data_IF_380340805857
#
_entry.id   IF_380340805857
#
_cell.length_a   1.000
_cell.length_b   1.000
_cell.length_c   1.000
_cell.angle_alpha   90.00
_cell.angle_beta   90.00
_cell.angle_gamma   90.00
#
_symmetry.space_group_name_H-M   'P 1'
#
loop_
_entity.id
_entity.type
_entity.pdbx_description
1 polymer ?
#
# COMPACT_ATOMS: atom_id res chain seq x y z
N UNK A 1 46.87 -40.90 70.13
CA UNK A 1 44.88 -40.97 70.51
C UNK A 1 45.00 -39.25 70.73
N UNK A 2 45.41 -38.66 69.24
CA UNK A 2 44.99 -37.73 69.24
C UNK A 2 43.83 -36.60 68.72
N UNK A 3 43.11 -36.04 68.88
CA UNK A 3 42.21 -35.74 68.13
C UNK A 3 42.74 -34.12 67.18
N UNK A 4 42.71 -34.45 65.87
CA UNK A 4 42.64 -33.08 64.87
C UNK A 4 41.04 -32.33 65.07
N UNK A 5 41.25 -31.65 65.68
CA UNK A 5 40.21 -30.09 65.28
C UNK A 5 40.11 -29.81 64.21
N UNK A 6 39.34 -29.79 62.61
CA UNK A 6 39.56 -29.25 61.63
C UNK A 6 38.63 -28.19 62.00
N UNK A 7 39.38 -26.72 61.87
CA UNK A 7 39.05 -25.53 61.16
C UNK A 7 38.52 -25.13 59.43
N UNK A 8 37.24 -25.25 59.76
CA UNK A 8 36.56 -24.75 58.89
C UNK A 8 36.76 -23.07 58.45
N UNK A 9 37.17 -22.78 57.49
CA UNK A 9 37.37 -21.34 57.26
C UNK A 9 35.83 -20.50 56.87
N UNK A 10 35.80 -19.65 56.87
CA UNK A 10 34.52 -18.83 57.24
C UNK A 10 34.93 -18.10 55.70
N UNK A 11 34.35 -18.56 54.78
CA UNK A 11 34.56 -17.41 53.40
C UNK A 11 33.23 -16.36 53.76
N UNK A 12 33.72 -15.19 53.32
CA UNK A 12 33.52 -14.02 53.38
C UNK A 12 32.01 -14.23 52.32
N UNK A 13 30.71 -14.39 52.81
CA UNK A 13 29.48 -13.89 52.06
C UNK A 13 29.45 -12.42 51.30
N UNK A 14 30.51 -11.34 52.04
CA UNK A 14 29.72 -10.46 51.44
C UNK A 14 30.59 -9.75 50.77
N UNK A 15 31.26 -10.82 49.81
CA UNK A 15 31.83 -10.03 48.87
C UNK A 15 31.07 -10.26 47.20
N UNK A 16 29.78 -11.29 47.12
CA UNK A 16 29.36 -12.02 46.26
C UNK A 16 28.11 -10.71 45.32
N UNK A 17 27.64 -10.13 46.53
CA UNK A 17 26.70 -9.44 46.64
C UNK A 17 26.81 -7.48 45.85
N UNK A 18 28.09 -6.99 45.76
CA UNK A 18 28.35 -5.99 44.99
C UNK A 18 28.83 -6.10 43.59
N UNK A 19 29.07 -7.42 42.92
CA UNK A 19 29.13 -7.60 41.29
C UNK A 19 28.54 -7.77 41.18
N UNK A 20 26.99 -8.36 41.47
CA UNK A 20 25.94 -8.57 40.94
C UNK A 20 24.68 -7.49 40.56
N UNK A 21 24.94 -6.65 41.64
CA UNK A 21 23.93 -5.21 41.05
C UNK A 21 24.63 -4.48 40.63
N UNK A 22 25.90 -4.41 40.12
CA UNK A 22 26.81 -3.67 39.28
C UNK A 22 26.42 -3.82 38.22
N UNK A 23 26.60 -5.46 37.58
CA UNK A 23 25.93 -6.02 36.46
C UNK A 23 24.94 -5.51 35.69
N UNK A 24 23.76 -5.65 36.61
CA UNK A 24 22.49 -5.73 36.59
C UNK A 24 22.24 -4.54 36.03
N UNK A 25 22.29 -3.57 36.66
CA UNK A 25 22.15 -1.78 36.33
C UNK A 25 23.24 -1.84 34.76
N UNK A 26 24.26 -2.32 34.56
CA UNK A 26 24.67 -2.28 33.62
C UNK A 26 23.77 -3.14 32.29
N UNK A 27 23.61 -4.07 32.47
CA UNK A 27 22.41 -4.55 31.31
C UNK A 27 20.95 -4.16 31.45
N UNK A 28 20.23 -3.31 32.34
CA UNK A 28 19.20 -2.68 32.48
C UNK A 28 19.67 -0.91 31.29
N UNK A 29 20.80 -0.70 31.64
CA UNK A 29 21.18 0.55 31.12
C UNK A 29 21.37 0.28 29.07
N UNK A 30 22.25 -0.84 29.29
CA UNK A 30 22.09 -1.52 28.28
C UNK A 30 20.93 -1.57 26.86
N UNK A 31 19.92 -2.21 27.64
CA UNK A 31 18.55 -2.62 27.21
C UNK A 31 17.71 -1.04 26.88
N UNK A 32 17.98 0.04 27.79
CA UNK A 32 17.53 1.48 27.72
C UNK A 32 18.11 1.91 26.35
N UNK A 33 19.36 2.01 26.02
CA UNK A 33 20.23 2.86 25.18
C UNK A 33 19.44 2.09 23.99
N UNK A 34 19.35 0.26 24.08
CA UNK A 34 18.80 -0.42 22.65
C UNK A 34 17.13 0.16 22.70
N UNK A 35 16.81 -0.01 23.24
CA UNK A 35 15.29 0.46 23.04
C UNK A 35 14.61 2.08 22.55
N UNK A 36 15.81 3.29 23.36
CA UNK A 36 15.58 4.55 22.70
C UNK A 36 16.35 4.47 21.17
N UNK A 37 17.36 3.67 20.96
CA UNK A 37 17.94 3.58 19.37
C UNK A 37 16.38 3.24 18.85
N UNK A 38 16.03 1.97 19.05
CA UNK A 38 15.52 1.24 18.17
C UNK A 38 13.82 2.33 17.98
N UNK A 39 13.37 3.19 19.32
CA UNK A 39 12.25 4.32 18.78
C UNK A 39 12.93 5.41 18.22
N UNK A 40 13.94 6.06 18.06
CA UNK A 40 14.51 6.80 17.75
C UNK A 40 14.49 6.60 15.84
N UNK A 41 15.16 5.09 15.34
CA UNK A 41 14.69 4.68 14.57
C UNK A 41 14.11 5.01 13.66
N UNK A 42 12.77 3.95 14.21
CA UNK A 42 11.60 4.00 13.99
C UNK A 42 10.90 5.74 13.60
N UNK A 43 11.07 6.11 14.44
CA UNK A 43 10.51 7.97 14.05
C UNK A 43 11.06 7.85 13.04
N UNK A 44 12.25 7.92 12.84
CA UNK A 44 13.13 8.02 11.57
C UNK A 44 12.80 7.83 10.29
N UNK A 45 12.24 6.65 10.76
CA UNK A 45 12.15 5.45 9.20
C UNK A 45 10.06 6.51 8.94
N UNK A 46 9.58 6.55 10.22
CA UNK A 46 8.43 6.88 10.41
C UNK A 46 7.86 8.47 9.27
N UNK A 47 8.95 9.07 9.41
CA UNK A 47 9.21 10.28 9.48
C UNK A 47 9.69 10.28 7.49
N UNK A 48 10.73 9.61 7.05
CA UNK A 48 10.66 9.55 5.78
C UNK A 48 10.15 8.62 4.81
N UNK A 49 9.30 7.77 5.67
CA UNK A 49 8.62 7.19 4.30
C UNK A 49 7.23 8.17 4.34
N UNK A 50 6.41 8.39 5.13
CA UNK A 50 5.58 9.43 5.07
C UNK A 50 5.94 11.04 4.43
N UNK A 51 6.84 11.13 4.55
CA UNK A 51 7.89 12.79 3.43
C UNK A 51 7.64 12.29 2.09
N UNK A 52 7.70 10.61 1.60
CA UNK A 52 7.73 10.61 0.52
C UNK A 52 6.47 10.24 0.34
N UNK A 53 5.37 9.73 1.04
CA UNK A 53 4.13 9.67 0.56
C UNK A 53 3.48 10.91 0.26
N UNK A 54 3.58 12.11 0.85
CA UNK A 54 3.55 13.18 1.07
C UNK A 54 4.01 13.91 -0.50
N UNK A 55 4.99 13.97 -0.66
CA UNK A 55 5.94 14.10 -1.51
C UNK A 55 4.87 13.82 -2.80
N UNK A 56 4.25 12.66 -2.84
CA UNK A 56 3.96 12.05 -4.52
C UNK A 56 2.60 12.58 -4.45
N UNK A 57 1.23 13.29 -3.31
CA UNK A 57 0.37 14.10 -3.46
C UNK A 57 0.72 15.42 -3.71
N UNK A 58 1.85 15.89 -2.90
CA UNK A 58 2.37 17.77 -3.92
C UNK A 58 2.92 17.54 -5.18
N UNK A 59 3.56 16.73 -5.51
CA UNK A 59 3.70 16.31 -7.31
C UNK A 59 2.30 16.05 -8.00
N UNK A 60 1.60 15.48 -7.55
CA UNK A 60 -0.21 15.24 -7.70
C UNK A 60 -1.02 17.21 -7.97
N UNK A 61 -0.40 17.34 -7.43
CA UNK A 61 -1.08 18.79 -7.05
C UNK A 61 -0.09 19.88 -7.78
N UNK A 62 0.74 19.59 -7.86
CA UNK A 62 2.24 20.94 -8.32
C UNK A 62 1.42 20.13 -10.36
N UNK A 63 1.76 18.88 -10.55
CA UNK A 63 1.74 18.50 -11.99
C UNK A 63 -0.33 18.92 -12.66
N UNK A 64 -0.84 18.34 -11.65
CA UNK A 64 -2.41 18.16 -11.94
C UNK A 64 -3.06 19.30 -11.74
N UNK A 65 -2.73 20.15 -10.61
CA UNK A 65 -3.89 21.55 -10.19
C UNK A 65 -3.22 22.58 -10.88
N UNK A 66 -2.22 23.25 -10.33
CA UNK A 66 -1.57 24.17 -10.75
C UNK A 66 -1.18 24.33 -12.35
N UNK A 67 -0.50 23.31 -12.77
CA UNK A 67 0.47 23.72 -13.94
C UNK A 67 -0.85 23.53 -15.38
N UNK A 68 -1.68 22.20 -14.92
CA UNK A 68 -2.93 22.48 -15.49
C UNK A 68 -3.86 23.87 -15.39
N UNK A 69 -4.13 24.58 -14.61
CA UNK A 69 -5.04 25.51 -14.67
C UNK A 69 -4.51 26.96 -14.77
N UNK A 70 -2.63 26.96 -15.14
CA UNK A 70 -2.03 27.74 -15.99
C UNK A 70 -2.12 27.00 -17.38
N UNK A 71 -1.65 25.95 -18.11
CA UNK A 71 -1.68 25.68 -19.59
C UNK A 71 -3.12 25.96 -20.01
N UNK A 72 -4.54 25.42 -19.58
CA UNK A 72 -5.16 25.84 -20.01
C UNK A 72 -6.25 25.55 -21.69
N UNK A 73 -5.00 23.70 -22.10
CA UNK A 73 -4.91 23.08 -23.01
C UNK A 73 -5.80 21.82 -23.21
N UNK A 74 -6.34 21.74 -24.16
CA UNK A 74 -7.05 20.42 -23.96
C UNK A 74 -6.44 19.42 -23.90
N UNK A 75 -5.50 19.18 -24.35
CA UNK A 75 -4.27 18.11 -24.50
C UNK A 75 -3.32 18.00 -23.24
N UNK A 76 -3.39 19.18 -22.05
CA UNK A 76 -2.51 18.80 -21.25
C UNK A 76 -2.11 17.41 -20.74
N UNK A 77 -3.39 16.31 -20.31
CA UNK A 77 -2.91 15.47 -20.20
C UNK A 77 -2.46 14.56 -20.51
N UNK A 78 -1.74 14.23 -22.51
CA UNK A 78 -1.67 13.39 -22.96
C UNK A 78 0.41 14.06 -22.98
N UNK A 79 0.74 15.35 -22.26
CA UNK A 79 1.88 15.64 -22.02
C UNK A 79 2.54 14.97 -20.43
N UNK A 80 2.02 15.52 -19.52
CA UNK A 80 2.46 14.79 -18.04
C UNK A 80 2.37 12.56 -18.26
N UNK A 81 1.60 12.03 -18.76
CA UNK A 81 1.24 10.99 -19.33
C UNK A 81 2.59 10.37 -19.68
N UNK A 82 2.86 11.02 -20.91
CA UNK A 82 3.62 10.76 -22.21
C UNK A 82 5.16 10.62 -21.43
N UNK A 83 5.62 11.52 -20.65
CA UNK A 83 6.68 11.82 -20.36
C UNK A 83 7.16 10.65 -19.37
N UNK A 84 6.16 10.84 -18.05
CA UNK A 84 6.33 9.76 -17.30
C UNK A 84 6.27 8.06 -18.16
N UNK A 85 5.85 8.38 -18.60
CA UNK A 85 5.91 6.76 -19.77
C UNK A 85 7.25 6.80 -20.61
N UNK A 86 7.85 7.78 -20.76
CA UNK A 86 9.05 8.31 -21.74
C UNK A 86 9.66 7.75 -20.16
N UNK A 87 10.30 8.55 -18.91
CA UNK A 87 11.09 8.52 -17.94
C UNK A 87 11.16 6.77 -17.65
N UNK A 88 9.90 6.54 -17.50
CA UNK A 88 9.78 4.54 -17.21
C UNK A 88 10.49 4.21 -18.06
N UNK A 89 10.38 4.09 -19.29
CA UNK A 89 10.92 3.29 -20.40
C UNK A 89 12.49 4.01 -20.71
N UNK A 90 13.18 4.78 -20.02
CA UNK A 90 15.17 5.18 -20.56
C UNK A 90 15.16 4.26 -18.91
N UNK A 91 14.36 4.55 -17.48
CA UNK A 91 15.02 3.80 -16.37
C UNK A 91 14.73 2.08 -16.87
N UNK A 92 14.53 1.54 -17.48
CA UNK A 92 13.42 0.54 -17.92
C UNK A 92 14.79 -0.22 -19.03
N UNK A 93 15.53 0.63 -19.85
CA UNK A 93 16.38 0.35 -20.98
C UNK A 93 17.86 0.38 -20.37
N UNK A 94 18.02 1.14 -19.01
CA UNK A 94 19.43 1.78 -17.85
C UNK A 94 19.43 0.76 -17.17
N UNK A 95 18.33 -0.12 -16.33
CA UNK A 95 18.64 -0.54 -15.16
C UNK A 95 17.79 -1.86 -15.40
N UNK A 96 17.17 -2.45 -16.43
CA UNK A 96 16.59 -3.13 -16.43
C UNK A 96 15.07 -3.52 -16.30
N UNK A 97 14.63 -4.65 -16.81
CA UNK A 97 12.69 -4.69 -16.45
C UNK A 97 11.83 -3.82 -15.66
N UNK A 98 10.96 -3.29 -15.55
CA UNK A 98 10.51 -2.58 -14.18
C UNK A 98 10.04 -3.98 -13.64
N UNK A 99 10.21 -4.17 -11.78
CA UNK A 99 9.46 -5.20 -11.21
C UNK A 99 8.16 -4.95 -11.33
N UNK A 100 7.30 -5.85 -11.54
CA UNK A 100 5.56 -5.65 -11.13
C UNK A 100 5.37 -5.63 -9.52
N UNK A 101 4.32 -4.56 -9.38
CA UNK A 101 4.44 -4.42 -7.91
C UNK A 101 3.39 -5.63 -6.87
N UNK A 102 2.46 -6.28 -7.66
CA UNK A 102 2.59 -7.53 -7.26
C UNK A 102 3.41 -8.88 -6.62
N UNK A 103 3.94 -8.79 -7.64
CA UNK A 103 5.21 -9.65 -7.36
C UNK A 103 6.17 -9.48 -6.39
N UNK A 104 6.24 -8.09 -5.82
CA UNK A 104 7.02 -8.12 -4.90
C UNK A 104 6.35 -8.17 -3.46
N UNK A 105 4.92 -7.78 -3.49
CA UNK A 105 4.30 -8.29 -2.13
C UNK A 105 3.81 -10.04 -1.77
N UNK A 106 3.83 -11.33 -2.85
CA UNK A 106 4.12 -12.51 -2.82
C UNK A 106 5.37 -12.55 -2.18
N UNK A 107 6.02 -11.65 -2.32
CA UNK A 107 7.80 -11.69 -2.10
C UNK A 107 7.92 -11.75 -0.38
N UNK A 108 7.47 -10.12 -0.60
CA UNK A 108 7.47 -9.61 1.13
C UNK A 108 6.95 -10.72 1.85
N UNK A 109 6.04 -10.58 1.43
CA UNK A 109 4.24 -11.44 2.40
C UNK A 109 5.31 -13.11 2.83
N UNK A 110 6.23 -13.57 1.37
CA UNK A 110 7.00 -15.00 2.23
C UNK A 110 8.08 -14.78 2.86
N UNK A 111 8.76 -13.46 3.05
CA UNK A 111 9.78 -12.84 3.36
C UNK A 111 9.72 -12.93 5.01
N UNK A 112 8.65 -12.53 5.22
CA UNK A 112 7.13 -11.65 6.70
C UNK A 112 7.37 -13.28 7.41
N UNK A 113 7.56 -14.66 6.46
CA UNK A 113 7.13 -15.77 7.28
C UNK A 113 7.89 -16.71 7.76
N UNK A 114 9.17 -16.59 6.91
CA UNK A 114 10.39 -17.45 7.01
C UNK A 114 11.69 -16.16 7.35
N UNK A 115 12.16 -17.02 8.87
CA UNK A 115 13.01 -16.20 9.21
C UNK A 115 14.57 -16.22 8.72
N UNK A 116 14.47 -17.35 7.93
CA UNK A 116 15.85 -17.82 7.57
C UNK A 116 15.87 -16.91 5.87
N UNK A 117 15.10 -16.79 5.40
CA UNK A 117 15.43 -15.90 4.13
C UNK A 117 15.67 -14.59 3.97
N UNK A 118 15.38 -14.06 5.37
CA UNK A 118 15.60 -12.67 5.39
C UNK A 118 17.10 -12.06 4.51
N UNK A 119 18.02 -12.85 5.11
CA UNK A 119 19.28 -12.88 4.18
C UNK A 119 19.22 -12.94 2.53
N UNK A 120 18.28 -14.04 1.95
CA UNK A 120 17.93 -14.21 0.88
C UNK A 120 17.26 -12.83 0.02
N UNK A 121 16.00 -12.55 0.99
CA UNK A 121 15.38 -11.23 0.28
C UNK A 121 16.57 -9.50 0.29
N UNK A 122 17.49 -9.59 1.44
CA UNK A 122 18.60 -8.28 1.20
C UNK A 122 19.27 -8.48 -0.19
N UNK A 123 19.05 -9.80 -0.81
CA UNK A 123 20.36 -10.36 -2.02
C UNK A 123 18.81 -10.32 -2.98
N UNK A 124 17.56 -10.66 -3.09
CA UNK A 124 16.81 -11.38 -4.11
C UNK A 124 15.66 -10.50 -4.16
N UNK A 125 15.73 -9.14 -4.06
CA UNK A 125 14.51 -8.24 -4.61
C UNK A 125 15.10 -8.21 -6.04
N UNK A 126 15.87 -8.06 -6.63
CA UNK A 126 15.38 -8.39 -8.04
C UNK A 126 17.27 -9.06 -8.39
N UNK A 127 17.07 -10.23 -9.55
CA UNK A 127 18.19 -10.62 -9.80
C UNK A 127 18.41 -9.25 -11.43
N UNK A 128 18.09 -8.73 -11.06
CA UNK A 128 18.65 -7.05 -11.79
C UNK A 128 20.09 -6.52 -10.89
N UNK A 129 20.76 -5.45 -11.71
CA UNK A 129 21.59 -4.53 -11.28
C UNK A 129 20.53 -3.79 -10.05
N UNK A 130 21.08 -3.59 -8.75
CA UNK A 130 20.22 -2.88 -7.15
C UNK A 130 20.13 -1.48 -8.07
N UNK A 131 18.59 -1.38 -8.13
CA UNK A 131 18.59 0.71 -9.20
C UNK A 131 19.07 1.26 -7.63
N UNK A 132 19.87 2.25 -7.77
CA UNK A 132 20.09 3.21 -7.07
C UNK A 132 18.68 3.81 -6.19
N UNK A 133 19.11 4.43 -5.15
CA UNK A 133 17.96 5.32 -4.40
C UNK A 133 17.14 6.01 -5.03
N UNK A 134 17.68 7.04 -6.00
CA UNK A 134 17.36 8.49 -6.56
C UNK A 134 16.31 7.55 -7.76
N UNK A 135 17.24 6.60 -8.21
CA UNK A 135 15.69 5.71 -9.55
C UNK A 135 14.99 5.06 -8.96
N UNK A 136 14.64 4.66 -7.86
CA UNK A 136 13.97 4.29 -6.92
C UNK A 136 12.66 5.11 -6.73
N UNK A 137 12.74 6.43 -6.15
CA UNK A 137 12.38 7.15 -5.68
C UNK A 137 11.55 7.74 -7.24
N UNK A 138 12.25 7.99 -8.56
CA UNK A 138 11.98 8.57 -9.51
C UNK A 138 10.75 7.22 -9.93
N UNK A 139 11.22 5.87 -9.94
CA UNK A 139 9.77 5.02 -10.46
C UNK A 139 8.77 4.94 -9.41
N UNK A 140 9.00 5.28 -7.99
CA UNK A 140 7.32 5.91 -7.19
C UNK A 140 6.87 6.93 -7.60
N UNK A 141 8.07 8.04 -8.16
CA UNK A 141 6.81 9.34 -8.28
C UNK A 141 6.45 9.92 -9.88
N UNK A 142 7.22 9.12 -10.30
CA UNK A 142 6.98 9.67 -12.23
C UNK A 142 5.62 8.92 -12.25
N UNK A 143 4.55 7.40 -11.78
CA UNK A 143 3.50 7.20 -12.08
C UNK A 143 2.29 8.75 -11.87
N UNK A 144 2.48 9.19 -10.39
CA UNK A 144 1.58 10.32 -9.71
C UNK A 144 1.96 11.85 -10.68
N UNK A 145 3.29 12.07 -10.97
CA UNK A 145 3.27 13.25 -12.16
C UNK A 145 2.66 12.80 -13.44
N UNK A 146 2.93 11.14 -14.22
CA UNK A 146 1.86 10.81 -15.16
C UNK A 146 0.65 10.91 -15.07
N UNK A 147 -0.09 11.36 -13.43
CA UNK A 147 -1.62 11.18 -13.46
C UNK A 147 -1.85 9.76 -13.05
N UNK A 148 -1.34 8.50 -13.12
CA UNK A 148 -1.32 7.13 -13.36
C UNK A 148 -2.72 6.78 -12.16
N UNK A 149 -3.17 6.12 -12.38
CA UNK A 149 -4.70 5.30 -11.87
C UNK A 149 -3.98 4.77 -10.79
N UNK A 150 -3.15 5.10 -10.16
CA UNK A 150 -2.29 3.82 -9.16
C UNK A 150 -2.26 4.27 -7.60
N UNK A 151 -2.20 3.58 -6.18
CA UNK A 151 -2.42 4.03 -5.26
C UNK A 151 -0.84 3.58 -4.66
N UNK A 152 -0.82 5.16 -3.98
CA UNK A 152 0.11 5.68 -3.03
C UNK A 152 1.21 4.71 -2.47
N UNK A 153 -0.06 3.82 -1.40
CA UNK A 153 0.31 3.03 -0.46
C UNK A 153 1.54 2.29 -0.65
N UNK A 154 0.69 1.55 -1.60
CA UNK A 154 1.76 -0.02 -2.37
C UNK A 154 2.81 0.30 -3.01
N UNK A 155 3.23 1.69 -3.85
CA UNK A 155 4.57 2.04 -4.11
C UNK A 155 5.56 1.92 -3.49
N UNK A 156 4.92 2.34 -1.68
CA UNK A 156 5.83 2.40 -0.65
C UNK A 156 6.09 1.01 0.57
N UNK A 157 5.74 0.15 -0.07
CA UNK A 157 5.95 -1.21 0.04
C UNK A 157 7.47 -1.41 0.25
N UNK A 158 8.12 -1.18 -0.86
CA UNK A 158 9.47 -1.38 -1.38
C UNK A 158 10.52 -0.68 -0.18
N UNK A 159 9.65 1.04 -0.31
CA UNK A 159 10.88 1.42 0.26
C UNK A 159 10.85 1.27 2.58
N UNK A 160 9.45 0.50 2.57
CA UNK A 160 9.19 0.36 4.27
C UNK A 160 9.78 -0.46 4.61
N UNK A 161 10.20 -1.85 3.28
CA UNK A 161 10.79 -2.86 3.62
C UNK A 161 12.07 -2.60 3.20
N UNK A 162 12.90 -2.14 2.72
CA UNK A 162 14.53 -2.00 2.52
C UNK A 162 14.88 -1.31 3.99
N UNK A 163 13.29 -0.14 4.26
CA UNK A 163 14.10 0.83 5.65
C UNK A 163 14.02 -0.34 6.76
N UNK A 164 13.25 -1.06 7.33
CA UNK A 164 13.03 -2.29 7.99
C UNK A 164 14.51 -3.02 8.18
N UNK A 165 14.19 -4.30 6.97
CA UNK A 165 15.85 -4.68 6.22
C UNK A 165 16.80 -3.92 6.98
N UNK A 166 16.97 -2.37 6.94
CA UNK A 166 18.28 -1.59 7.07
C UNK A 166 18.43 -1.43 8.69
N UNK A 167 16.95 -0.88 8.82
CA UNK A 167 16.94 -0.61 10.81
C UNK A 167 17.48 -2.26 11.40
N UNK A 168 17.19 -3.22 11.00
CA UNK A 168 17.73 -4.32 11.55
C UNK A 168 18.63 -4.77 11.50
N UNK A 169 19.62 -4.46 10.35
CA UNK A 169 21.03 -4.56 10.27
C UNK A 169 21.73 -3.57 11.60
N UNK A 170 21.47 -2.10 11.11
CA UNK A 170 21.99 -1.23 12.09
C UNK A 170 21.86 -2.03 13.58
N UNK A 171 20.55 -2.07 14.20
CA UNK A 171 20.23 -2.38 15.37
C UNK A 171 21.07 -3.80 16.03
N UNK A 172 21.46 -4.95 14.99
CA UNK A 172 22.57 -5.46 15.40
C UNK A 172 23.77 -5.49 15.61
N UNK A 173 23.71 -4.72 14.55
CA UNK A 173 25.42 -4.18 14.39
C UNK A 173 25.57 -3.18 15.82
N UNK A 174 25.19 -2.27 15.89
CA UNK A 174 25.26 -1.57 17.25
C UNK A 174 25.27 -2.42 18.93
N UNK A 175 24.19 -3.44 18.52
CA UNK A 175 24.06 -3.74 19.36
C UNK A 175 25.30 -5.03 20.15
N UNK A 176 25.51 -5.43 19.06
CA UNK A 176 26.86 -6.16 18.88
C UNK A 176 28.29 -5.57 19.58
N UNK A 177 28.28 -4.11 19.18
CA UNK A 177 29.16 -3.46 19.43
C UNK A 177 29.51 -2.84 20.51
N UNK A 178 28.41 -2.78 21.32
CA UNK A 178 27.87 -2.00 22.53
C UNK A 178 27.83 -3.89 23.52
N UNK A 179 28.10 -4.47 23.40
CA UNK A 179 28.36 -6.04 24.10
C UNK A 179 27.07 -6.52 24.81
N UNK A 180 25.68 -5.94 23.67
CA UNK A 180 24.44 -5.92 24.95
C UNK A 180 24.33 -7.55 24.35
N UNK A 181 24.35 -8.20 23.16
CA UNK A 181 24.49 -9.48 22.51
C UNK A 181 25.38 -10.00 21.80
N UNK A 182 25.98 -11.09 21.92
CA UNK A 182 27.03 -11.22 20.74
C UNK A 182 26.04 -12.21 19.53
N UNK A 183 25.01 -11.74 19.34
CA UNK A 183 24.26 -12.43 18.18
C UNK A 183 23.05 -12.26 18.46
N UNK A 184 22.20 -12.14 16.77
CA UNK A 184 20.68 -12.54 16.68
C UNK A 184 20.23 -13.61 17.44
N UNK A 185 20.86 -15.03 17.61
CA UNK A 185 20.76 -15.95 18.37
C UNK A 185 20.34 -16.23 19.79
N UNK A 186 21.34 -14.48 20.57
CA UNK A 186 20.99 -14.58 22.06
C UNK A 186 20.08 -14.03 22.59
N UNK A 187 18.99 -12.98 21.09
CA UNK A 187 17.70 -12.57 21.51
C UNK A 187 16.58 -13.71 21.79
N UNK A 188 15.55 -13.96 22.87
CA UNK A 188 14.88 -14.01 23.41
C UNK A 188 13.73 -13.73 22.47
N UNK A 189 12.75 -14.60 22.16
CA UNK A 189 11.37 -14.15 21.18
C UNK A 189 10.77 -12.92 21.69
N UNK A 190 10.37 -12.76 22.98
CA UNK A 190 9.93 -11.69 23.72
C UNK A 190 10.73 -10.42 23.54
N UNK A 191 12.06 -10.61 23.88
CA UNK A 191 12.99 -9.56 23.52
C UNK A 191 12.84 -8.92 22.28
N UNK A 192 12.92 -9.68 20.90
CA UNK A 192 12.65 -9.42 19.41
C UNK A 192 11.31 -8.45 19.53
N UNK A 193 9.89 -9.35 19.75
CA UNK A 193 9.13 -8.38 19.86
C UNK A 193 8.94 -7.38 20.59
N UNK A 194 9.48 -7.16 21.64
CA UNK A 194 9.62 -6.24 22.54
C UNK A 194 10.34 -5.00 21.52
N UNK A 195 11.78 -5.12 21.32
CA UNK A 195 12.44 -4.08 20.18
C UNK A 195 11.65 -3.87 19.06
N UNK A 196 10.66 -4.77 17.87
CA UNK A 196 10.30 -4.48 16.61
C UNK A 196 8.58 -3.78 17.42
N UNK A 197 8.36 -3.65 18.33
CA UNK A 197 7.10 -3.24 18.65
C UNK A 197 7.35 -1.49 19.06
N UNK A 198 8.47 -1.33 20.29
CA UNK A 198 8.83 0.15 20.46
C UNK A 198 9.58 0.76 18.86
N UNK A 199 10.14 -0.33 17.75
CA UNK A 199 10.61 0.40 16.67
C UNK A 199 9.34 0.50 15.83
N UNK A 200 8.06 -0.18 15.74
CA UNK A 200 7.08 0.23 15.04
C UNK A 200 6.19 1.32 15.84
N UNK A 201 6.13 1.77 17.29
CA UNK A 201 5.76 2.75 17.59
C UNK A 201 6.10 3.75 17.42
N UNK A 202 7.47 4.03 17.38
CA UNK A 202 8.50 4.93 17.02
C UNK A 202 8.08 5.58 15.15
N UNK A 203 7.82 4.23 14.30
CA UNK A 203 7.47 4.78 13.25
C UNK A 203 5.92 5.54 13.18
N UNK A 204 5.08 4.82 13.54
CA UNK A 204 3.67 5.39 13.83
C UNK A 204 3.68 7.00 14.53
N UNK A 205 4.41 7.28 15.41
CA UNK A 205 4.69 8.64 16.18
C UNK A 205 5.36 9.45 14.90
N UNK A 206 6.41 8.96 14.24
CA UNK A 206 7.01 9.51 13.28
C UNK A 206 6.21 10.25 11.97
N UNK A 207 5.28 9.16 11.15
CA UNK A 207 4.73 8.87 10.30
C UNK A 207 3.08 10.35 10.86
N UNK A 208 2.74 10.29 12.35
CA UNK A 208 1.74 10.80 12.83
C UNK A 208 2.31 12.13 12.94
N UNK A 209 3.89 12.94 12.83
CA UNK A 209 4.47 14.24 13.31
C UNK A 209 4.42 14.64 11.60
N UNK A 210 4.52 13.92 10.64
CA UNK A 210 4.41 14.66 9.34
C UNK A 210 3.43 15.01 8.95
N UNK A 211 1.96 14.50 9.35
CA UNK A 211 0.65 14.41 8.83
C UNK A 211 0.71 15.50 9.47
N UNK A 212 0.56 15.88 11.24
CA UNK A 212 0.22 17.17 12.17
C UNK A 212 1.35 17.97 11.74
N UNK A 213 2.38 18.02 10.77
CA UNK A 213 3.02 19.41 10.35
C UNK A 213 2.81 20.11 9.43
N UNK A 214 2.22 19.03 8.07
CA UNK A 214 2.26 18.96 6.67
C UNK A 214 1.20 18.90 6.39
N UNK A 215 0.12 18.38 7.07
CA UNK A 215 -1.37 17.71 6.68
C UNK A 215 -1.20 16.28 5.73
N UNK A 216 -2.44 15.61 5.61
CA UNK A 216 -2.76 14.62 4.84
C UNK A 216 -2.76 15.12 3.40
N UNK A 217 -1.90 14.76 2.55
CA UNK A 217 -2.19 15.32 0.95
C UNK A 217 -3.02 13.73 0.64
N UNK A 218 -3.41 12.70 1.27
CA UNK A 218 -3.87 11.80 0.94
C UNK A 218 -6.04 12.68 1.35
N UNK A 219 -6.61 12.69 0.43
CA UNK A 219 -8.11 12.62 0.91
C UNK A 219 -8.93 11.66 -0.02
N UNK A 220 -9.66 10.94 1.13
CA UNK A 220 -10.63 9.80 0.94
C UNK A 220 -11.60 10.30 0.55
N UNK A 221 -12.26 10.38 -0.71
CA UNK A 221 -13.66 10.99 -0.92
C UNK A 221 -14.78 10.15 0.38
N UNK A 222 -15.35 10.66 0.94
CA UNK A 222 -16.97 10.57 1.76
C UNK A 222 -18.24 10.66 1.12
N UNK A 223 -18.78 9.73 1.10
CA UNK A 223 -20.27 9.83 0.87
C UNK A 223 -21.23 9.78 1.92
N UNK A 224 -22.31 10.38 1.59
CA UNK A 224 -23.50 10.52 2.73
C UNK A 224 -23.79 9.07 3.75
N UNK A 225 -24.01 8.51 4.58
CA UNK A 225 -25.28 7.63 4.95
C UNK A 225 -26.09 6.71 4.04
N UNK A 226 -26.04 5.46 4.08
CA UNK A 226 -26.99 4.93 3.69
C UNK A 226 -28.18 5.20 4.39
N UNK A 227 -29.35 4.90 4.52
CA UNK A 227 -30.67 4.72 4.88
C UNK A 227 -30.53 3.35 5.58
N UNK A 228 -31.23 3.51 6.52
CA UNK A 228 -31.59 2.01 7.45
C UNK A 228 -32.68 1.67 6.85
N UNK A 229 -33.10 1.37 5.65
CA UNK A 229 -34.25 0.68 5.40
C UNK A 229 -34.47 -0.39 4.86
N UNK A 230 -35.42 -1.22 4.68
CA UNK A 230 -35.22 -2.88 3.95
C UNK A 230 -35.29 -2.54 2.45
N UNK A 231 -35.51 -1.08 1.72
CA UNK A 231 -35.20 -0.96 0.42
C UNK A 231 -34.13 -0.42 0.28
N UNK A 232 -33.07 -0.37 1.07
CA UNK A 232 -32.08 0.37 0.63
C UNK A 232 -31.43 -1.49 1.10
N UNK A 233 -31.18 -1.87 1.74
CA UNK A 233 -30.63 -3.51 1.66
C UNK A 233 -30.93 -3.89 0.44
N UNK A 234 -32.28 -4.03 -0.26
CA UNK A 234 -32.73 -4.78 -1.14
C UNK A 234 -31.62 -4.20 -2.73
N UNK A 235 -31.92 -2.53 -2.73
CA UNK A 235 -30.63 -1.56 -3.70
C UNK A 235 -29.74 -2.04 -3.72
N UNK A 236 -28.81 -1.90 -2.20
CA UNK A 236 -27.78 -2.67 -2.62
C UNK A 236 -27.47 -3.90 -2.66
N UNK A 237 -28.28 -4.90 -2.51
CA UNK A 237 -28.21 -6.16 -2.72
C UNK A 237 -27.61 -6.29 -4.41
N UNK A 238 -28.39 -5.73 -5.27
CA UNK A 238 -28.74 -5.78 -6.99
C UNK A 238 -27.42 -4.72 -7.16
N UNK A 239 -27.17 -3.87 -6.71
CA UNK A 239 -25.93 -2.68 -6.71
C UNK A 239 -24.46 -3.95 -6.53
N UNK A 240 -24.63 -4.72 -5.60
CA UNK A 240 -23.35 -5.15 -5.05
C UNK A 240 -23.20 -6.41 -5.94
N UNK A 241 -24.12 -6.91 -6.48
CA UNK A 241 -23.46 -7.87 -7.96
C UNK A 241 -22.86 -6.81 -8.85
N UNK A 242 -23.40 -5.76 -9.22
CA UNK A 242 -22.42 -5.36 -10.05
C UNK A 242 -21.07 -4.86 -10.00
N UNK A 243 -20.83 -4.32 -8.73
CA UNK A 243 -19.48 -4.44 -7.52
C UNK A 243 -18.78 -5.59 -7.72
N UNK A 244 -19.46 -6.77 -7.58
CA UNK A 244 -18.97 -7.99 -7.70
C UNK A 244 -17.96 -8.03 -9.23
N UNK A 245 -18.70 -7.72 -10.02
CA UNK A 245 -18.33 -7.73 -11.43
C UNK A 245 -17.27 -6.44 -11.65
N UNK A 246 -17.46 -5.53 -11.27
CA UNK A 246 -16.27 -4.75 -11.63
C UNK A 246 -15.23 -5.21 -10.74
N UNK A 247 -15.33 -5.89 -9.81
CA UNK A 247 -13.94 -6.28 -9.12
C UNK A 247 -13.41 -7.17 -10.07
N UNK A 248 -14.07 -8.04 -10.37
CA UNK A 248 -13.67 -9.42 -11.39
C UNK A 248 -13.03 -9.37 -12.43
N UNK A 249 -13.43 -7.80 -13.60
CA UNK A 249 -12.98 -7.04 -14.14
C UNK A 249 -11.76 -6.51 -14.03
N UNK A 250 -11.07 -6.34 -13.00
CA UNK A 250 -10.00 -5.65 -12.66
C UNK A 250 -8.92 -6.92 -13.31
N UNK A 251 -9.60 -8.44 -12.19
CA UNK A 251 -8.89 -9.44 -11.88
C UNK A 251 -8.67 -10.04 -13.32
N UNK A 252 -10.02 -10.23 -13.89
CA UNK A 252 -9.42 -10.39 -15.39
C UNK A 252 -8.38 -9.75 -16.44
N UNK A 253 -8.65 -8.55 -16.50
CA UNK A 253 -7.90 -7.72 -16.86
C UNK A 253 -6.38 -7.62 -16.42
N UNK A 254 -5.99 -7.99 -15.15
CA UNK A 254 -4.95 -7.54 -14.59
C UNK A 254 -4.10 -9.44 -15.29
N UNK A 255 -4.57 -10.32 -15.42
CA UNK A 255 -4.25 -11.56 -15.91
C UNK A 255 -4.03 -11.65 -17.45
N UNK A 256 -5.17 -10.90 -18.24
CA UNK A 256 -4.80 -10.28 -19.52
C UNK A 256 -3.32 -9.63 -19.79
N UNK A 257 -3.51 -8.57 -18.80
CA UNK A 257 -2.12 -7.84 -18.79
C UNK A 257 -0.98 -8.53 -18.92
N UNK A 258 -0.92 -9.34 -17.69
CA UNK A 258 0.26 -10.60 -17.50
C UNK A 258 0.71 -11.13 -18.06
N UNK A 259 -0.24 -11.90 -18.98
CA UNK A 259 -0.06 -12.50 -20.44
C UNK A 259 0.51 -12.06 -21.42
N UNK A 260 -0.06 -11.17 -21.71
CA UNK A 260 0.49 -9.82 -22.81
C UNK A 260 1.70 -9.19 -22.12
N UNK A 261 2.20 -9.18 -21.15
CA UNK A 261 3.50 -8.91 -20.59
C UNK A 261 4.68 -9.89 -20.92
N UNK A 262 4.63 -11.27 -20.32
CA UNK A 262 5.01 -12.29 -20.77
C UNK A 262 5.51 -12.47 -22.23
N UNK A 263 4.38 -12.56 -22.85
CA UNK A 263 4.34 -12.81 -24.34
C UNK A 263 5.33 -11.34 -25.28
N UNK A 264 5.51 -9.78 -24.54
CA UNK A 264 6.11 -8.97 -25.35
C UNK A 264 8.00 -8.94 -25.19
N UNK A 265 8.23 -9.82 -24.55
CA UNK A 265 9.69 -10.18 -24.65
C UNK A 265 10.55 -9.05 -24.83
N UNK A 266 11.08 -8.68 -25.63
CA UNK A 266 11.90 -7.36 -25.50
C UNK A 266 10.92 -5.93 -25.41
N UNK A 267 9.71 -6.15 -26.33
CA UNK A 267 8.93 -5.08 -26.38
C UNK A 267 8.60 -4.69 -24.73
N UNK A 268 8.44 -5.24 -23.89
CA UNK A 268 8.30 -5.75 -22.36
C UNK A 268 8.69 -3.50 -21.41
N UNK A 269 10.11 -3.44 -22.22
CA UNK A 269 10.73 -2.14 -22.38
C UNK A 269 9.91 -0.92 -22.52
N UNK A 270 9.35 -0.96 -23.56
CA UNK A 270 8.42 0.00 -24.23
C UNK A 270 7.12 0.30 -23.76
N UNK A 271 6.26 -1.10 -22.85
CA UNK A 271 5.27 -1.07 -22.33
C UNK A 271 4.81 0.36 -21.59
N UNK A 272 5.86 0.51 -20.62
CA UNK A 272 5.68 1.94 -19.79
C UNK A 272 5.03 3.10 -20.66
N UNK A 273 6.01 3.28 -21.66
CA UNK A 273 5.81 4.61 -22.94
C UNK A 273 3.78 4.56 -23.34
N UNK A 274 4.24 3.37 -24.08
CA UNK A 274 2.35 2.86 -24.45
C UNK A 274 1.43 2.92 -23.91
N UNK A 275 1.65 2.56 -22.27
CA UNK A 275 0.58 3.05 -21.29
C UNK A 275 0.60 4.61 -21.02
N UNK A 276 1.74 4.91 -20.90
CA UNK A 276 1.24 6.60 -20.89
C UNK A 276 0.47 7.45 -21.78
N UNK A 277 0.98 6.95 -23.06
CA UNK A 277 0.18 7.84 -24.25
C UNK A 277 -1.25 6.90 -24.49
N UNK A 278 -1.62 6.26 -23.77
CA UNK A 278 -3.00 5.81 -23.46
C UNK A 278 -3.88 6.18 -22.75
N UNK A 279 -3.19 6.21 -21.76
CA UNK A 279 -3.79 6.94 -20.17
C UNK A 279 -3.81 8.73 -20.68
N UNK A 280 -2.78 9.16 -21.21
CA UNK A 280 -2.66 10.71 -21.35
C UNK A 280 -4.27 11.14 -22.54
N UNK A 281 -4.06 10.16 -23.76
CA UNK A 281 -5.52 9.85 -24.25
C UNK A 281 -6.83 9.89 -23.81
N UNK A 282 -6.83 8.87 -22.83
CA UNK A 282 -8.20 8.11 -22.22
C UNK A 282 -7.98 9.60 -21.23
N UNK A 283 -7.77 10.10 -20.81
CA UNK A 283 -7.92 11.76 -19.99
C UNK A 283 -8.34 12.79 -20.88
N UNK A 284 -8.17 13.08 -22.03
CA UNK A 284 -8.48 13.56 -23.01
C UNK A 284 -10.12 13.36 -23.20
N UNK A 285 -10.66 12.23 -23.20
CA UNK A 285 -12.02 12.11 -23.02
C UNK A 285 -12.83 11.64 -22.24
N UNK A 286 -12.22 11.44 -21.16
CA UNK A 286 -12.33 10.87 -19.64
C UNK A 286 -11.23 11.40 -18.40
N UNK A 287 -11.62 12.47 -18.15
CA UNK A 287 -10.39 13.49 -17.32
C UNK A 287 -10.46 12.76 -15.84
N UNK A 288 -11.44 12.09 -15.50
CA UNK A 288 -11.70 11.22 -14.29
C UNK A 288 -10.70 10.24 -13.77
N UNK A 289 -10.87 9.36 -15.33
CA UNK A 289 -9.71 8.33 -15.16
C UNK A 289 -8.10 8.33 -14.39
N UNK A 290 -7.88 9.14 -14.75
CA UNK A 290 -6.92 9.30 -13.75
C UNK A 290 -6.56 9.61 -12.66
N UNK A 291 -5.38 10.46 -12.15
CA UNK A 291 -5.00 10.43 -11.01
C UNK A 291 -5.41 8.87 -9.42
N UNK A 292 -4.82 8.81 -8.51
CA UNK A 292 -4.51 7.58 -7.49
C UNK A 292 -6.65 7.59 -7.06
N UNK A 293 -7.32 8.52 -6.99
CA UNK A 293 -8.07 8.36 -6.78
C UNK A 293 -9.04 8.76 -4.95
N UNK A 294 -7.32 9.12 -4.21
CA UNK A 294 -7.37 9.05 -3.05
C UNK A 294 -6.70 11.32 -2.74
N UNK A 295 -6.76 11.58 -3.88
CA UNK A 295 -6.21 12.74 -4.12
C UNK A 295 -7.51 13.75 -3.78
N UNK A 296 -7.19 15.34 -3.42
CA UNK A 296 -8.30 16.37 -3.17
C UNK A 296 -8.93 16.48 -4.59
N UNK A 297 -8.35 16.39 -5.80
CA UNK A 297 -9.21 16.50 -7.42
C UNK A 297 -10.50 15.50 -7.36
N UNK A 298 -10.00 14.26 -7.39
CA UNK A 298 -10.83 13.45 -7.39
C UNK A 298 -11.73 13.23 -6.05
N UNK A 299 -11.80 13.89 -4.98
CA UNK A 299 -12.83 14.45 -3.82
C UNK A 299 -13.44 15.50 -4.17
N UNK A 300 -13.14 16.27 -4.65
CA UNK A 300 -14.07 17.35 -5.49
C UNK A 300 -14.47 17.08 -6.45
N UNK A 301 -14.40 16.11 -7.57
CA UNK A 301 -15.29 15.44 -8.13
C UNK A 301 -16.43 15.06 -7.20
N UNK A 302 -16.61 13.96 -6.34
CA UNK A 302 -17.40 13.61 -5.84
C UNK A 302 -18.33 14.24 -5.02
N UNK A 303 -18.12 15.61 -4.92
CA UNK A 303 -18.72 16.26 -4.28
C UNK A 303 -20.00 16.89 -5.65
N UNK A 304 -19.38 16.87 -6.72
CA UNK A 304 -20.30 17.40 -7.44
C UNK A 304 -20.79 16.40 -8.81
N UNK A 305 -20.61 15.79 -8.40
CA UNK A 305 -20.82 13.97 -9.15
C UNK A 305 -22.03 14.19 -10.12
N UNK A 306 -23.30 15.09 -9.90
CA UNK A 306 -24.45 15.25 -10.49
C UNK A 306 -24.06 15.86 -11.98
N UNK A 307 -23.30 16.71 -11.89
CA UNK A 307 -22.73 17.45 -12.91
C UNK A 307 -22.19 16.35 -13.97
N UNK A 308 -20.96 15.82 -13.79
CA UNK A 308 -20.57 14.94 -14.46
C UNK A 308 -21.31 13.96 -15.28
N UNK A 309 -22.97 13.28 -15.02
CA UNK A 309 -23.70 12.44 -15.05
C UNK A 309 -23.40 10.93 -15.23
N UNK A 310 -24.46 10.34 -15.26
CA UNK A 310 -24.63 8.88 -14.66
C UNK A 310 -23.08 8.08 -15.88
N UNK A 311 -23.69 8.33 -17.05
CA UNK A 311 -23.01 7.65 -18.20
C UNK A 311 -21.70 7.68 -17.83
N UNK A 312 -20.74 8.71 -17.87
CA UNK A 312 -19.75 9.36 -17.58
C UNK A 312 -19.23 8.49 -16.41
N UNK A 313 -19.75 9.02 -15.19
CA UNK A 313 -19.49 7.80 -14.02
C UNK A 313 -19.06 6.29 -14.48
N UNK A 314 -20.07 6.00 -15.09
CA UNK A 314 -20.09 4.32 -15.13
C UNK A 314 -19.15 4.04 -16.00
N UNK A 315 -18.89 4.81 -17.46
CA UNK A 315 -17.68 4.85 -18.24
C UNK A 315 -16.21 4.96 -17.83
N UNK A 316 -16.73 6.07 -16.71
CA UNK A 316 -14.79 6.55 -16.03
C UNK A 316 -14.65 5.01 -14.96
N UNK A 317 -15.58 4.36 -14.49
CA UNK A 317 -15.48 3.08 -13.65
C UNK A 317 -14.96 2.15 -14.17
N UNK A 318 -15.56 1.80 -15.78
CA UNK A 318 -14.98 0.75 -16.63
C UNK A 318 -13.25 0.87 -16.91
N UNK A 319 -13.15 2.18 -17.80
CA UNK A 319 -12.12 2.11 -18.31
C UNK A 319 -10.62 2.50 -17.17
N UNK A 320 -11.53 3.24 -16.27
CA UNK A 320 -10.00 3.02 -15.48
C UNK A 320 -9.79 1.66 -14.41
N UNK A 321 -10.64 0.69 -14.06
CA UNK A 321 -10.34 -0.63 -14.06
C UNK A 321 -9.76 -1.09 -14.66
N UNK A 322 -9.70 -0.99 -16.16
CA UNK A 322 -8.78 -1.54 -17.60
C UNK A 322 -7.50 -1.47 -17.64
N UNK A 323 -7.60 0.63 -17.24
CA UNK A 323 -6.72 1.10 -16.90
C UNK A 323 -5.10 0.65 -15.86
N UNK A 324 -6.19 0.98 -15.04
CA UNK A 324 -4.63 0.73 -13.74
C UNK A 324 -4.44 -1.42 -13.88
N UNK A 325 -5.09 -2.05 -14.46
CA UNK A 325 -4.73 -3.26 -14.48
C UNK A 325 -4.04 -3.33 -15.50
N UNK A 326 -3.55 -2.85 -16.91
CA UNK A 326 -2.37 -2.76 -17.33
C UNK A 326 -1.40 -1.39 -16.81
N UNK A 327 -1.55 -0.74 -16.62
CA UNK A 327 -0.28 0.38 -16.23
C UNK A 327 0.26 -0.51 -14.69
N UNK A 328 -0.15 -1.02 -14.05
CA UNK A 328 0.44 -1.92 -12.52
C UNK A 328 1.10 -3.35 -13.30
N UNK A 329 0.61 -3.76 -14.20
CA UNK A 329 1.75 -4.79 -15.15
C UNK A 329 2.52 -4.90 -16.21
N UNK A 330 2.59 -3.18 -16.55
CA UNK A 330 3.30 -2.89 -17.61
C UNK A 330 4.25 -1.80 -17.31
N UNK A 331 5.07 -2.27 -15.92
CA UNK A 331 5.53 -1.08 -15.33
C UNK A 331 5.67 0.25 -14.87
N UNK A 332 4.48 1.18 -14.17
CA UNK A 332 4.02 1.80 -13.51
C UNK A 332 3.90 1.24 -12.44
N UNK A 333 4.32 1.59 -11.39
CA UNK A 333 4.40 1.63 -9.79
C UNK A 333 3.13 1.97 -9.22
N UNK A 334 2.77 1.44 -8.12
CA UNK A 334 1.65 1.71 -7.22
C UNK A 334 0.93 0.40 -7.19
N UNK A 335 -0.02 0.49 -6.49
CA UNK A 335 -1.42 -0.23 -5.88
C UNK A 335 -2.84 -0.01 -6.22
N UNK A 336 -3.42 -1.06 -6.56
CA UNK A 336 -4.85 -1.21 -6.67
C UNK A 336 -5.51 -0.60 -5.97
N UNK A 337 -5.35 -0.87 -4.89
CA UNK A 337 -6.86 -0.63 -3.78
C UNK A 337 -7.43 0.49 -4.05
N UNK A 338 -6.87 1.39 -3.38
CA UNK A 338 -7.62 2.99 -3.70
C UNK A 338 -8.43 3.06 -5.08
N UNK A 339 -7.38 3.07 -5.98
CA UNK A 339 -8.06 3.29 -7.41
C UNK A 339 -9.16 2.15 -7.50
N UNK A 340 -9.61 1.16 -7.19
CA UNK A 340 -11.02 -0.06 -7.00
C UNK A 340 -11.47 0.42 -6.23
N UNK A 341 -11.69 0.86 -4.78
CA UNK A 341 -12.43 2.18 -4.37
C UNK A 341 -13.04 3.43 -4.98
N UNK A 342 -12.26 3.70 -5.76
CA UNK A 342 -12.73 4.80 -6.33
C UNK A 342 -13.30 4.62 -7.43
N UNK A 343 -13.04 3.63 -8.31
CA UNK A 343 -13.65 2.98 -9.68
C UNK A 343 -15.22 2.51 -8.85
N UNK A 344 -15.56 2.05 -8.24
CA UNK A 344 -16.44 1.24 -7.46
C UNK A 344 -17.37 2.37 -6.87
N UNK A 345 -16.85 3.84 -6.28
CA UNK A 345 -17.64 4.96 -5.76
C UNK A 345 -17.94 5.56 -7.33
N UNK A 346 -17.33 5.66 -8.18
CA UNK A 346 -17.92 6.21 -9.49
C UNK A 346 -18.96 5.28 -10.15
N UNK A 347 -19.14 4.09 -10.21
CA UNK A 347 -19.86 2.91 -10.61
C UNK A 347 -21.18 3.42 -9.52
N UNK A 348 -21.03 3.19 -8.40
CA UNK A 348 -22.27 3.42 -7.50
C UNK A 348 -23.05 4.83 -7.81
N UNK A 349 -22.02 5.89 -8.05
CA UNK A 349 -22.98 7.34 -8.20
C UNK A 349 -23.43 7.39 -9.43
N UNK A 350 -22.77 6.43 -10.44
CA UNK A 350 -23.59 6.38 -11.74
C UNK A 350 -24.76 5.48 -11.66
N UNK A 351 -24.85 4.46 -10.88
CA UNK A 351 -26.12 3.90 -10.24
C UNK A 351 -26.76 4.58 -9.88
N UNK A 352 -26.93 4.71 -8.67
CA UNK A 352 -27.73 6.07 -8.08
C UNK A 352 -28.14 7.10 -9.34
N UNK A 353 -27.63 7.86 -10.13
CA UNK A 353 -27.94 8.77 -10.45
C UNK A 353 -29.10 8.08 -12.27
N UNK A 354 -28.62 7.25 -12.50
CA UNK A 354 -29.20 6.49 -13.75
C UNK A 354 -30.37 5.99 -13.03
N UNK A 355 -31.06 6.13 -12.00
CA UNK A 355 -31.88 4.72 -11.52
C UNK A 355 -32.79 5.78 -10.56
N UNK A 356 -32.28 6.74 -10.18
CA UNK A 356 -32.52 7.67 -9.03
C UNK A 356 -32.41 7.01 -7.39
N UNK A 357 -31.40 6.28 -7.27
CA UNK A 357 -31.38 5.80 -5.78
C UNK A 357 -30.16 6.38 -4.93
N UNK A 358 -30.25 6.00 -3.65
CA UNK A 358 -30.09 6.59 -2.56
C UNK A 358 -28.07 6.46 -2.92
N UNK A 359 -27.53 7.54 -3.51
CA UNK A 359 -26.04 7.20 -3.38
C UNK A 359 -25.15 6.36 -2.46
N UNK A 360 -25.57 7.20 -0.89
CA UNK A 360 -24.84 6.25 0.21
C UNK A 360 -24.71 5.09 -0.33
N UNK A 361 -25.82 4.07 -0.43
CA UNK A 361 -26.60 3.06 -0.48
C UNK A 361 -25.68 1.99 -1.70
N UNK A 362 -26.05 2.80 -2.97
CA UNK A 362 -25.25 2.07 -4.11
C UNK A 362 -24.07 2.22 -3.82
N UNK A 363 -22.80 3.42 -3.33
CA UNK A 363 -21.70 3.61 -2.88
C UNK A 363 -21.15 2.14 -2.19
N UNK A 364 -21.56 1.89 -0.96
CA UNK A 364 -21.26 1.28 -0.04
C UNK A 364 -21.36 -0.30 -0.43
N UNK A 365 -22.47 -0.61 -1.07
CA UNK A 365 -22.44 -1.88 -1.74
C UNK A 365 -21.54 -1.80 -2.77
N UNK A 366 -21.68 -1.20 -3.91
CA UNK A 366 -20.47 -1.77 -5.14
C UNK A 366 -18.99 -1.80 -4.16
N UNK A 367 -18.99 -0.84 -3.48
CA UNK A 367 -17.16 -0.61 -2.92
C UNK A 367 -17.35 -1.73 -1.97
N UNK A 368 -18.03 -2.49 -0.83
CA UNK A 368 -18.13 -3.45 -0.21
C UNK A 368 -18.07 -4.97 -1.03
N UNK A 369 -18.80 -4.84 -1.82
CA UNK A 369 -18.56 -5.72 -2.82
C UNK A 369 -17.73 -6.05 -3.96
N UNK A 370 -17.58 -4.85 -4.05
CA UNK A 370 -15.95 -5.04 -5.44
C UNK A 370 -15.13 -5.59 -4.43
N UNK A 371 -14.31 -4.76 -3.63
CA UNK A 371 -13.06 -5.18 -2.63
C UNK A 371 -13.35 -6.87 -3.01
N UNK A 372 -14.40 -7.19 -1.94
CA UNK A 372 -14.31 -8.52 -1.92
C UNK A 372 -14.12 -9.42 -3.03
N UNK A 373 -14.76 -8.77 -4.41
CA UNK A 373 -14.41 -9.51 -5.43
C UNK A 373 -12.59 -9.28 -5.87
N UNK A 374 -12.49 -8.35 -5.83
CA UNK A 374 -11.24 -7.99 -5.94
C UNK A 374 -10.06 -8.78 -5.29
N UNK A 375 -10.32 -9.05 -3.80
CA UNK A 375 -9.25 -9.43 -2.89
C UNK A 375 -8.84 -11.05 -2.66
N UNK A 376 -10.80 -11.16 -2.91
CA UNK A 376 -11.23 -13.04 -2.63
C UNK A 376 -11.63 -13.15 -0.66
N UNK A 377 -11.06 -12.11 0.08
CA UNK A 377 -11.45 -11.82 1.30
C UNK A 377 -12.67 -11.08 1.35
N UNK A 378 -13.73 -12.16 2.68
CA UNK A 378 -15.05 -11.07 2.94
C UNK A 378 -14.37 -10.33 3.38
N UNK A 379 -13.35 -9.92 5.27
CA UNK A 379 -13.10 -9.11 5.68
C UNK A 379 -12.53 -7.63 4.29
N UNK A 380 -12.23 -8.20 3.48
CA UNK A 380 -11.90 -6.53 2.54
C UNK A 380 -12.70 -5.52 2.70
N UNK A 381 -14.07 -6.18 2.38
CA UNK A 381 -15.55 -5.34 1.95
C UNK A 381 -15.64 -4.20 3.35
N UNK A 382 -15.16 -4.82 4.69
CA UNK A 382 -15.53 -4.10 5.53
C UNK A 382 -14.27 -2.46 5.67
N UNK A 383 -13.65 -2.70 4.63
CA UNK A 383 -12.76 -1.40 3.95
C UNK A 383 -13.55 -0.26 3.50
N UNK A 384 -14.91 -0.61 2.86
CA UNK A 384 -15.70 0.49 2.48
C UNK A 384 -16.32 1.34 3.64
N UNK A 385 -15.79 0.74 4.60
CA UNK A 385 -16.28 2.05 5.79
C UNK A 385 -14.68 3.05 5.60
N UNK A 386 -14.27 3.17 5.00
CA UNK A 386 -13.01 4.25 4.73
C UNK A 386 -13.99 5.41 3.87
N UNK A 387 -14.71 5.44 3.16
CA UNK A 387 -15.57 5.90 2.50
C UNK A 387 -16.87 6.22 2.81
N UNK A 388 -17.70 5.18 3.66
CA UNK A 388 -19.25 5.38 3.78
C UNK A 388 -18.93 5.33 5.60
N UNK A 389 -19.66 6.23 5.85
CA UNK A 389 -19.82 6.30 7.58
C UNK A 389 -20.68 4.51 7.73
N UNK A 390 -20.88 4.48 9.28
CA UNK A 390 -21.11 3.41 9.89
C UNK A 390 -22.49 3.12 10.13
N UNK A 391 -23.57 3.73 9.81
CA UNK A 391 -24.69 3.66 9.50
C UNK A 391 -24.86 3.01 7.94
N UNK A 392 -23.88 2.95 6.96
CA UNK A 392 -24.09 2.03 5.99
C UNK A 392 -23.29 0.82 6.39
N UNK A 393 -23.28 0.42 7.06
CA UNK A 393 -22.84 -1.11 7.59
C UNK A 393 -23.90 -2.11 7.39
N UNK A 394 -25.36 -2.18 7.68
CA UNK A 394 -26.43 -3.07 6.87
C UNK A 394 -25.80 -3.06 5.43
N UNK A 395 -25.92 -2.26 4.53
CA UNK A 395 -25.74 -2.01 3.48
C UNK A 395 -24.89 -2.66 2.87
N UNK A 396 -23.32 -2.60 3.36
CA UNK A 396 -22.24 -3.24 3.47
C UNK A 396 -21.97 -5.13 3.29
N UNK A 397 -22.53 -4.96 4.85
CA UNK A 397 -22.56 -6.65 5.18
C UNK A 397 -23.40 -7.50 3.95
N UNK A 398 -24.46 -6.97 4.00
CA UNK A 398 -25.44 -7.54 2.85
C UNK A 398 -24.44 -7.51 1.39
N UNK A 399 -24.03 -6.41 0.98
CA UNK A 399 -22.82 -6.75 -0.10
C UNK A 399 -22.00 -8.12 -0.02
N UNK A 400 -21.11 -7.59 1.10
CA UNK A 400 -19.78 -8.75 1.73
C UNK A 400 -20.34 -10.13 1.47
N UNK A 401 -21.73 -10.81 2.14
CA UNK A 401 -22.56 -11.47 1.82
C UNK A 401 -22.68 -12.24 0.54
N UNK A 402 -23.55 -11.12 -0.44
CA UNK A 402 -23.35 -11.51 -1.51
C UNK A 402 -22.11 -11.97 -2.66
N UNK A 403 -21.18 -11.27 -2.27
CA UNK A 403 -19.86 -10.36 -2.90
C UNK A 403 -18.77 -12.48 -3.14
N UNK A 404 -19.52 -12.54 -1.25
CA UNK A 404 -18.41 -13.97 -1.09
C UNK A 404 -19.29 -15.41 -1.52
N UNK A 405 -20.56 -15.23 -1.54
CA UNK A 405 -21.51 -16.29 -1.59
C UNK A 405 -21.69 -16.59 -3.27
N UNK A 406 -20.55 -15.31 -4.35
CA UNK A 406 -20.71 -15.67 -5.54
C UNK A 406 -19.27 -16.07 -6.20
N UNK A 407 -19.61 -17.49 -6.67
CA UNK A 407 -18.21 -18.17 -6.76
C UNK A 407 -17.69 -17.85 -7.73
N UNK A 408 -16.21 -17.73 -7.76
CA UNK A 408 -14.82 -17.38 -8.66
C UNK A 408 -15.01 -18.13 -9.61
N UNK A 409 -15.09 -17.67 -10.72
CA UNK A 409 -14.60 -18.56 -11.66
C UNK A 409 -13.06 -19.63 -11.41
N UNK A 410 -12.85 -20.46 -11.55
CA UNK A 410 -11.61 -20.67 -11.37
C UNK A 410 -10.61 -20.81 -12.55
N UNK A 411 -10.54 -20.38 -13.64
CA UNK A 411 -9.84 -19.24 -14.06
C UNK A 411 -9.37 -18.41 -13.52
N UNK A 412 -9.91 -17.17 -12.68
CA UNK A 412 -9.76 -16.29 -12.12
C UNK A 412 -9.55 -16.07 -10.05
N UNK A 413 -9.40 -17.55 -10.15
CA UNK A 413 -8.75 -17.91 -8.75
C UNK A 413 -7.55 -17.41 -9.04
N UNK A 414 -6.78 -16.69 -8.09
CA UNK A 414 -5.77 -15.81 -8.33
C UNK A 414 -4.61 -17.33 -7.26
N UNK A 415 -3.72 -16.48 -7.83
CA UNK A 415 -2.17 -17.53 -6.41
C UNK A 415 -2.40 -17.01 -5.31
N UNK A 416 -2.93 -16.19 -4.76
CA UNK A 416 -3.28 -16.25 -3.29
C UNK A 416 -4.41 -17.52 -2.53
N UNK A 417 -4.99 -18.09 -3.79
CA UNK A 417 -5.83 -18.98 -3.00
C UNK A 417 -5.09 -20.27 -3.13
N UNK A 418 -4.33 -20.27 -3.92
CA UNK A 418 -3.37 -21.68 -4.41
C UNK A 418 -2.54 -21.91 -2.71
N UNK A 419 -2.43 -21.42 -1.95
CA UNK A 419 -1.66 -21.31 -0.81
C UNK A 419 -1.80 -21.70 0.46
N UNK A 420 -3.30 -22.56 0.53
CA UNK A 420 -3.74 -22.85 1.85
C UNK A 420 -3.55 -24.68 1.77
#
# INVERSE_FOLDING_TARGET
>A
MDQEISEKPMINETVGNERGVGSRSMLAARWIAAALFMLALGLILGLAIMGVFDLAYAVIELVWIDWNGIADVPFYPLIPATLAGVALTLIAFRYGKPERPMDSMGAAAKEAADEVEVRAAASGYSNGPRRPLPVRIADFLLPFAGGGPVGVAMGLVGFIMSGCAWAKRRVMSLCGKFGILAGEKDFSKRQKTLLYTIGIVGGFVGAAAVVELFGLGMVIPRVEAAPISLEAVGIGALVAVAGWVLGLAYVACAKLAKRLWEHANKAQRLLPLVCGIVLGVSMIFLPHVGLPGSDAYSSQLMGNWQEVGPAVLIATALVRTVLIAFLLNMGWSGGPFFPIVYCSICLGLGIAGAFGADAGTCVAAAVGAALVAFSGQPLMGVAALMCCPVESIPVIAVAVVIAAGIPRPKSLKGDFARRR
#
